data_IF_879584300939
#
_entry.id   IF_879584300939
#
_cell.length_a   1.000
_cell.length_b   1.000
_cell.length_c   1.000
_cell.angle_alpha   90.00
_cell.angle_beta   90.00
_cell.angle_gamma   90.00
#
_symmetry.space_group_name_H-M   'P 1'
#
loop_
_entity.id
_entity.type
_entity.pdbx_description
1 polymer ?
#
# COMPACT_ATOMS: atom_id res chain seq x y z
N UNK A 1 -6.12 -10.68 9.77
CA UNK A 1 -6.19 -10.11 11.06
C UNK A 1 -5.35 -9.39 11.43
N UNK A 2 -5.26 -7.80 12.42
CA UNK A 2 -4.17 -7.61 12.91
C UNK A 2 -4.78 -7.18 14.30
N UNK A 3 -3.70 -7.15 15.37
CA UNK A 3 -4.58 -6.44 16.62
C UNK A 3 -3.69 -4.91 16.56
N UNK A 4 -4.82 -4.48 17.15
CA UNK A 4 -4.60 -2.56 17.62
C UNK A 4 -4.16 -2.59 19.07
N UNK A 5 -2.57 -2.35 18.60
CA UNK A 5 -1.85 -1.77 20.05
C UNK A 5 -2.68 -1.08 21.16
N UNK A 6 -3.36 0.03 20.80
CA UNK A 6 -4.06 1.01 21.93
C UNK A 6 -5.47 -0.15 22.53
N UNK A 7 -5.47 -1.13 22.18
CA UNK A 7 -6.28 -2.40 23.13
C UNK A 7 -5.69 -2.65 24.14
N UNK A 8 -3.96 -2.52 24.09
CA UNK A 8 -3.19 -3.01 24.88
C UNK A 8 -2.77 -4.38 24.63
N UNK A 9 -3.10 -4.75 23.55
CA UNK A 9 -2.64 -6.19 22.79
C UNK A 9 -1.45 -5.89 21.89
N UNK A 10 -0.42 -6.71 21.96
CA UNK A 10 0.71 -6.53 21.02
C UNK A 10 0.13 -6.40 19.52
N UNK A 11 0.80 -6.17 18.60
CA UNK A 11 0.77 -6.20 17.23
C UNK A 11 0.98 -7.74 16.72
N UNK A 12 -0.18 -8.12 16.33
CA UNK A 12 0.05 -9.48 15.40
C UNK A 12 -0.58 -9.67 14.11
N UNK A 13 -0.14 -10.70 13.46
CA UNK A 13 -0.60 -11.28 11.79
C UNK A 13 -1.84 -12.39 12.84
N UNK A 14 -2.68 -12.29 12.83
CA UNK A 14 -3.42 -13.66 12.78
C UNK A 14 -4.51 -14.07 11.42
N UNK A 15 -3.25 -15.42 11.06
CA UNK A 15 -4.24 -16.48 10.25
C UNK A 15 -4.89 -16.90 10.56
N UNK A 16 -6.37 -17.10 9.62
CA UNK A 16 -7.34 -17.77 10.24
C UNK A 16 -7.86 -18.49 9.24
N UNK A 17 -8.61 -19.98 9.43
CA UNK A 17 -9.32 -20.40 8.38
C UNK A 17 -10.74 -19.91 8.22
N UNK A 18 -10.83 -19.93 7.02
CA UNK A 18 -12.67 -19.99 6.44
C UNK A 18 -13.18 -21.08 6.17
N UNK A 19 -13.84 -21.30 7.41
CA UNK A 19 -14.89 -22.57 6.60
C UNK A 19 -15.67 -22.69 5.56
N UNK A 20 -16.01 -23.74 5.16
CA UNK A 20 -16.73 -23.77 4.16
C UNK A 20 -18.72 -23.43 4.39
N UNK A 21 -18.86 -23.93 5.68
CA UNK A 21 -20.18 -23.39 6.33
C UNK A 21 -19.54 -22.96 7.22
N UNK A 22 -20.62 -21.87 7.19
CA UNK A 22 -20.73 -20.73 8.36
C UNK A 22 -21.02 -20.92 10.06
N UNK A 23 -21.63 -22.08 10.03
CA UNK A 23 -21.74 -22.74 11.34
C UNK A 23 -20.40 -23.64 12.03
N UNK A 24 -19.31 -23.39 11.48
CA UNK A 24 -18.26 -24.57 11.62
C UNK A 24 -17.15 -23.42 11.63
N UNK A 25 -17.64 -22.15 11.36
CA UNK A 25 -16.39 -20.81 11.72
C UNK A 25 -15.96 -20.93 12.54
N UNK A 26 -14.97 -20.74 13.36
CA UNK A 26 -14.18 -21.02 14.72
C UNK A 26 -13.75 -19.52 14.93
N UNK A 27 -13.59 -18.77 15.49
CA UNK A 27 -12.68 -17.52 15.85
C UNK A 27 -11.51 -17.41 15.84
N UNK A 28 -10.94 -18.91 16.11
CA UNK A 28 -9.90 -19.16 16.48
C UNK A 28 -8.59 -19.00 15.23
N UNK A 29 -7.62 -18.36 15.92
CA UNK A 29 -6.18 -18.31 14.77
C UNK A 29 -5.16 -19.51 14.65
N UNK A 30 -5.08 -20.11 13.56
CA UNK A 30 -4.45 -20.87 13.27
C UNK A 30 -2.93 -20.50 13.13
N UNK A 31 -2.74 -19.60 12.86
CA UNK A 31 -0.79 -18.98 12.70
C UNK A 31 -1.02 -17.80 13.37
N UNK A 32 -0.45 -17.03 14.29
CA UNK A 32 -0.11 -15.90 15.26
C UNK A 32 1.41 -15.85 14.50
N UNK A 33 1.81 -14.02 14.29
CA UNK A 33 2.67 -14.07 13.66
C UNK A 33 3.45 -12.51 14.77
N UNK A 34 4.30 -12.23 15.64
CA UNK A 34 4.55 -11.49 16.56
C UNK A 34 5.99 -10.41 15.93
N UNK A 35 6.33 -9.22 16.20
CA UNK A 35 7.65 -8.83 15.86
C UNK A 35 7.39 -7.66 15.44
N UNK A 36 6.02 -6.98 15.26
CA UNK A 36 6.34 -5.09 14.34
C UNK A 36 6.02 -4.90 16.18
N UNK A 37 6.90 -3.61 15.85
CA UNK A 37 6.56 -2.56 17.00
C UNK A 37 5.24 -1.33 16.09
N UNK A 38 4.25 -1.14 17.17
CA UNK A 38 3.37 -0.24 16.55
C UNK A 38 2.32 -0.84 16.14
N UNK A 39 1.62 0.04 14.88
CA UNK A 39 -0.16 -0.96 14.32
C UNK A 39 0.99 -1.14 13.05
N UNK A 40 0.27 -2.58 13.24
CA UNK A 40 0.91 -2.94 11.23
C UNK A 40 -0.68 -2.62 10.36
N UNK A 41 -0.07 -1.55 9.17
CA UNK A 41 -1.15 -1.25 8.52
C UNK A 41 -1.73 -1.84 7.18
N UNK A 42 -0.65 -2.72 7.06
CA UNK A 42 -0.90 -3.56 5.84
C UNK A 42 -0.36 -5.04 5.91
N UNK A 43 -0.98 -5.74 5.50
CA UNK A 43 -0.88 -7.56 5.57
C UNK A 43 -1.07 -8.12 4.03
N UNK A 44 -0.03 -8.49 3.26
CA UNK A 44 -0.73 -9.15 1.78
C UNK A 44 -0.17 -10.64 1.98
N UNK A 45 -0.88 -11.48 1.02
CA UNK A 45 -0.25 -12.66 0.58
C UNK A 45 0.91 -12.57 -0.79
N UNK A 46 1.72 -13.38 -0.60
CA UNK A 46 2.99 -13.44 -1.10
C UNK A 46 2.57 -14.49 -2.15
N UNK A 47 3.45 -14.53 -2.91
CA UNK A 47 3.61 -15.86 -4.28
C UNK A 47 3.12 -17.01 -3.52
N UNK A 48 2.17 -17.71 -4.23
CA UNK A 48 1.60 -19.39 -3.86
C UNK A 48 1.25 -18.93 -2.67
N UNK A 49 0.71 -17.77 -2.08
CA UNK A 49 -0.04 -17.89 -0.55
C UNK A 49 1.30 -18.37 0.45
N UNK A 50 2.44 -19.16 -0.18
CA UNK A 50 3.64 -19.54 0.51
C UNK A 50 3.87 -18.48 1.92
N UNK A 51 3.96 -17.18 1.83
CA UNK A 51 4.85 -15.96 2.30
C UNK A 51 3.59 -15.00 2.74
N UNK A 52 3.70 -14.34 3.51
CA UNK A 52 2.83 -13.03 4.58
C UNK A 52 3.82 -11.71 3.99
N UNK A 53 3.42 -10.94 3.62
CA UNK A 53 4.06 -9.72 4.02
C UNK A 53 3.40 -8.49 4.45
N UNK A 54 3.93 -8.02 5.25
CA UNK A 54 3.74 -6.96 6.47
C UNK A 54 4.18 -5.22 6.48
N UNK A 55 4.04 -4.39 6.43
CA UNK A 55 4.31 -2.86 7.19
C UNK A 55 3.14 -2.45 7.81
N UNK A 56 4.13 -1.15 8.93
CA UNK A 56 3.42 -0.53 9.71
C UNK A 56 4.16 0.54 10.32
N UNK A 57 3.51 1.08 11.31
CA UNK A 57 4.08 2.34 11.96
C UNK A 57 5.84 2.28 12.47
N UNK A 58 6.71 0.79 12.51
CA UNK A 58 7.92 0.89 12.76
C UNK A 58 8.70 0.75 11.60
N UNK A 59 7.87 1.13 9.90
CA UNK A 59 8.81 1.41 8.88
C UNK A 59 9.12 0.29 8.36
N UNK A 60 8.97 -0.96 9.10
CA UNK A 60 10.03 -2.24 8.76
C UNK A 60 9.07 -3.05 7.76
N UNK A 61 9.44 -3.49 6.72
CA UNK A 61 8.69 -4.14 6.05
C UNK A 61 9.30 -5.83 6.11
N UNK A 62 8.97 -6.43 6.49
CA UNK A 62 8.72 -7.83 7.26
C UNK A 62 8.29 -9.43 6.12
N UNK A 63 9.14 -10.20 5.66
CA UNK A 63 8.51 -11.39 5.53
C UNK A 63 8.38 -12.22 6.10
N UNK A 64 7.01 -13.04 5.99
CA UNK A 64 6.77 -14.10 7.24
C UNK A 64 6.92 -15.54 6.27
N UNK A 65 6.84 -16.61 6.76
CA UNK A 65 6.38 -17.77 6.53
C UNK A 65 5.02 -18.14 6.62
N UNK A 66 4.03 -18.54 5.84
CA UNK A 66 3.00 -18.73 5.82
C UNK A 66 2.63 -20.32 6.30
N UNK A 67 2.91 -21.02 6.54
CA UNK A 67 2.80 -22.19 7.41
C UNK A 67 3.26 -21.92 8.59
N UNK A 68 4.56 -21.70 9.14
CA UNK A 68 5.33 -22.17 10.21
C UNK A 68 5.02 -20.77 11.14
N UNK A 69 4.40 -19.37 10.21
CA UNK A 69 4.53 -18.20 11.12
C UNK A 69 5.97 -17.49 10.83
N UNK A 70 7.17 -17.81 11.27
CA UNK A 70 8.48 -17.68 10.95
C UNK A 70 8.77 -16.55 10.15
N UNK A 71 9.36 -15.62 11.10
CA UNK A 71 9.97 -14.35 9.97
C UNK A 71 11.17 -15.12 9.51
N UNK A 72 11.06 -14.63 7.92
CA UNK A 72 12.04 -14.69 7.04
C UNK A 72 13.16 -13.82 6.37
N UNK A 73 12.86 -12.58 6.48
CA UNK A 73 13.49 -11.32 6.23
C UNK A 73 12.40 -10.21 6.76
N UNK A 74 13.83 -9.22 7.14
CA UNK A 74 13.32 -8.01 7.17
C UNK A 74 13.83 -6.90 6.06
N UNK A 75 13.16 -5.83 6.15
CA UNK A 75 14.01 -4.46 4.90
C UNK A 75 14.92 -4.04 5.75
N UNK A 76 16.10 -3.72 5.15
CA UNK A 76 17.01 -2.86 5.66
C UNK A 76 16.60 -1.43 6.18
N UNK A 77 17.40 -0.99 7.11
CA UNK A 77 16.84 0.34 7.67
C UNK A 77 17.78 1.23 6.97
N UNK A 78 18.64 0.90 5.90
CA UNK A 78 19.42 2.46 5.38
C UNK A 78 18.83 2.49 4.09
N UNK A 79 17.69 1.39 2.96
CA UNK A 79 17.27 1.39 2.25
C UNK A 79 15.90 1.53 2.13
N UNK A 80 15.13 1.19 3.38
CA UNK A 80 14.43 1.00 4.23
C UNK A 80 13.56 2.23 3.93
N UNK A 81 11.85 2.39 4.52
CA UNK A 81 11.36 3.40 5.06
C UNK A 81 11.91 3.91 6.01
N UNK A 82 11.61 5.33 6.19
CA UNK A 82 12.33 6.57 7.59
C UNK A 82 11.19 6.49 8.28
N UNK A 83 9.61 6.50 7.30
CA UNK A 83 8.47 6.85 8.66
C UNK A 83 7.08 5.41 8.42
N UNK A 84 6.23 5.33 8.83
CA UNK A 84 5.21 4.58 8.84
C UNK A 84 4.84 4.16 7.61
N UNK A 85 4.80 2.75 7.41
CA UNK A 85 4.40 2.54 6.17
C UNK A 85 2.76 2.59 6.12
N UNK A 86 2.01 3.21 5.10
CA UNK A 86 0.75 3.17 5.53
C UNK A 86 0.04 2.27 4.43
N UNK A 87 0.58 2.13 3.13
CA UNK A 87 -0.14 1.15 2.35
C UNK A 87 1.00 0.47 1.39
N UNK A 88 0.47 -0.94 1.27
CA UNK A 88 1.04 -1.74 0.34
C UNK A 88 0.15 -2.55 -0.91
N UNK A 89 0.90 -2.44 -2.11
CA UNK A 89 0.00 -3.45 -3.34
C UNK A 89 1.14 -3.82 -3.57
N UNK A 90 0.21 -5.36 -4.21
CA UNK A 90 1.47 -6.01 -5.02
C UNK A 90 1.39 -6.34 -6.59
N UNK A 91 2.29 -6.68 -7.43
CA UNK A 91 1.71 -6.85 -8.78
C UNK A 91 0.79 -8.27 -9.10
N UNK A 92 0.46 -7.82 -10.15
CA UNK A 92 -0.43 -8.96 -10.73
C UNK A 92 -0.19 -10.41 -10.49
N UNK A 93 1.32 -10.16 -11.21
CA UNK A 93 2.30 -11.08 -11.48
C UNK A 93 2.98 -11.98 -10.35
N UNK A 94 3.06 -11.12 -9.52
CA UNK A 94 3.35 -11.48 -8.34
C UNK A 94 4.91 -11.42 -7.82
N UNK A 95 6.15 -10.80 -8.68
CA UNK A 95 7.37 -10.53 -9.11
C UNK A 95 7.48 -9.12 -7.66
N UNK A 96 7.02 -8.45 -7.70
CA UNK A 96 7.12 -7.51 -6.89
C UNK A 96 6.07 -6.43 -6.13
N UNK A 97 6.29 -5.69 -5.75
CA UNK A 97 5.05 -4.59 -4.59
C UNK A 97 5.58 -3.78 -3.94
N UNK A 98 4.79 -2.87 -4.29
CA UNK A 98 5.26 -1.67 -3.79
C UNK A 98 4.57 -0.79 -2.95
N UNK A 99 5.29 0.18 -1.73
CA UNK A 99 4.87 0.26 -0.18
C UNK A 99 4.55 2.03 -0.52
N UNK A 100 3.62 2.40 0.11
CA UNK A 100 3.74 3.89 0.70
C UNK A 100 3.66 4.38 1.86
N UNK A 101 4.48 5.49 2.26
CA UNK A 101 4.76 5.72 3.76
C UNK A 101 4.86 7.09 3.68
N UNK A 102 4.93 7.63 5.39
CA UNK A 102 4.63 8.83 5.45
C UNK A 102 6.11 9.70 5.67
N UNK A 103 7.00 8.85 5.09
CA UNK A 103 8.69 9.52 4.76
C UNK A 103 8.12 10.19 3.15
N UNK A 104 7.22 10.60 2.99
CA UNK A 104 6.97 11.20 1.12
C UNK A 104 7.98 10.35 0.12
N UNK A 105 7.36 8.72 0.41
CA UNK A 105 7.82 8.51 -1.06
C UNK A 105 7.27 7.01 -0.93
N UNK A 106 7.35 6.78 -2.35
CA UNK A 106 6.67 5.31 -2.49
C UNK A 106 8.20 4.25 -2.75
N UNK A 107 7.99 2.95 -2.30
CA UNK A 107 9.20 2.16 -2.69
C UNK A 107 9.16 0.96 -3.47
N UNK A 108 9.23 0.54 -4.49
CA UNK A 108 9.04 -0.61 -5.48
C UNK A 108 10.48 -1.77 -4.53
N UNK A 109 9.57 -3.15 -4.70
CA UNK A 109 10.43 -4.20 -4.16
C UNK A 109 10.09 -5.46 -4.32
N UNK A 110 11.47 -6.44 -4.80
CA UNK A 110 11.53 -7.68 -5.18
C UNK A 110 10.81 -8.41 -4.15
N UNK A 111 9.75 -8.99 -4.38
CA UNK A 111 8.70 -9.87 -3.72
C UNK A 111 9.59 -11.15 -3.03
N UNK A 112 10.35 -11.81 -3.94
CA UNK A 112 11.06 -13.06 -3.09
C UNK A 112 12.52 -12.30 -2.07
N UNK A 113 13.43 -11.43 -2.56
CA UNK A 113 14.34 -10.96 -2.05
C UNK A 113 14.53 -9.60 -1.22
N UNK A 114 12.77 -9.32 -1.22
CA UNK A 114 13.35 -7.90 -0.21
C UNK A 114 14.32 -7.00 -0.89
N UNK A 115 14.92 -6.79 -1.78
CA UNK A 115 15.79 -5.54 -2.47
C UNK A 115 14.80 -4.29 -2.89
N UNK A 116 14.80 -3.51 -2.33
CA UNK A 116 14.61 -2.53 -2.93
C UNK A 116 15.16 -2.01 -4.90
N UNK A 117 13.95 -1.53 -5.49
CA UNK A 117 14.55 -1.69 -6.88
C UNK A 117 14.19 -0.39 -6.92
N UNK A 118 13.20 0.44 -6.74
CA UNK A 118 12.85 1.82 -7.24
C UNK A 118 12.32 2.83 -6.02
N UNK A 119 12.61 4.28 -5.61
CA UNK A 119 12.20 5.06 -5.16
C UNK A 119 11.54 6.04 -5.70
N UNK A 120 10.03 6.44 -5.72
CA UNK A 120 9.17 7.24 -5.90
C UNK A 120 9.01 8.15 -5.09
N UNK A 121 9.71 9.51 -5.14
CA UNK A 121 9.42 10.92 -4.09
C UNK A 121 8.28 11.75 -4.50
N UNK A 122 7.86 12.20 -3.57
CA UNK A 122 6.35 13.10 -3.66
C UNK A 122 6.60 14.05 -2.54
N UNK A 123 6.03 14.87 -2.99
CA UNK A 123 6.17 16.10 -1.83
C UNK A 123 4.99 16.37 -0.87
N UNK A 124 4.39 15.36 -0.68
CA UNK A 124 3.60 14.58 0.68
C UNK A 124 3.21 13.65 0.75
N UNK A 125 3.06 12.70 2.11
CA UNK A 125 2.88 11.76 2.61
C UNK A 125 2.11 11.05 1.47
N UNK A 126 2.91 9.72 1.27
CA UNK A 126 1.82 8.65 0.37
C UNK A 126 0.69 7.86 1.25
N UNK A 127 -0.40 8.06 1.16
CA UNK A 127 -1.05 7.12 2.15
C UNK A 127 -1.99 5.79 1.37
N UNK A 128 -2.27 6.13 -0.05
CA UNK A 128 -2.37 4.96 -0.92
C UNK A 128 -1.31 4.04 -2.12
N UNK A 129 -1.38 3.27 -2.47
CA UNK A 129 -0.95 3.10 -3.82
C UNK A 129 -1.10 2.22 -4.20
N UNK A 130 -1.47 1.85 -5.58
CA UNK A 130 -1.40 0.72 -6.23
C UNK A 130 -0.80 0.83 -7.44
N UNK A 131 -0.76 -0.44 -8.36
CA UNK A 131 -0.18 -0.65 -9.43
C UNK A 131 -1.43 -0.80 -10.68
N UNK A 132 -0.90 -0.38 -12.55
CA UNK A 132 -1.51 -0.64 -13.13
C UNK A 132 -1.57 -2.50 -13.30
N UNK A 133 -2.37 -3.01 -14.11
CA UNK A 133 -2.24 -4.19 -14.39
C UNK A 133 -1.74 -4.50 -15.70
N UNK A 134 -1.93 -3.89 -16.02
CA UNK A 134 -1.98 -3.85 -17.71
C UNK A 134 -0.63 -2.71 -18.09
N UNK A 135 -0.67 -1.68 -17.76
CA UNK A 135 0.70 -1.19 -18.03
C UNK A 135 1.96 -0.50 -16.86
N UNK A 136 3.04 -0.40 -17.35
CA UNK A 136 3.88 0.05 -16.57
C UNK A 136 3.79 1.59 -15.87
N UNK A 137 2.59 1.50 -15.46
CA UNK A 137 2.68 2.96 -14.23
C UNK A 137 1.81 2.22 -12.78
N UNK A 138 2.13 3.14 -11.93
CA UNK A 138 1.80 3.00 -10.63
C UNK A 138 1.00 4.32 -10.14
N UNK A 139 0.29 4.35 -9.35
CA UNK A 139 -0.64 5.20 -8.80
C UNK A 139 -0.21 5.41 -7.54
N UNK A 140 -0.15 6.65 -6.69
CA UNK A 140 0.37 7.34 -5.19
C UNK A 140 -1.10 8.23 -5.08
N UNK A 141 -1.59 8.00 -4.19
CA UNK A 141 -2.31 8.84 -3.45
C UNK A 141 -2.17 9.30 -2.03
N UNK A 142 -2.30 10.60 -1.25
CA UNK A 142 -2.03 11.02 -0.21
C UNK A 142 -2.06 12.16 -0.04
N UNK A 143 -1.83 13.01 0.92
CA UNK A 143 -2.12 14.25 1.64
C UNK A 143 -1.29 14.36 2.74
N UNK A 144 -1.79 15.68 3.35
CA UNK A 144 -1.35 15.46 4.34
C UNK A 144 -3.00 16.02 5.36
N UNK A 145 -2.83 15.39 6.45
CA UNK A 145 -4.84 15.36 7.27
C UNK A 145 -4.85 16.90 7.31
N UNK A 146 -6.26 17.40 7.01
CA UNK A 146 -6.92 18.49 6.86
C UNK A 146 -6.74 19.15 8.33
N UNK A 147 -6.27 18.38 9.67
CA UNK A 147 -6.26 19.20 10.84
C UNK A 147 -4.47 19.80 11.10
N UNK A 148 -3.74 19.05 9.74
CA UNK A 148 -2.04 19.83 10.14
C UNK A 148 -2.03 21.09 9.03
N UNK A 149 -3.09 21.16 8.27
CA UNK A 149 -3.04 22.11 7.02
C UNK A 149 -3.51 23.56 7.93
N UNK A 150 -2.15 24.51 8.21
CA UNK A 150 -2.55 25.80 8.73
C UNK A 150 -2.91 26.38 7.80
N UNK A 151 -3.60 27.69 7.56
CA UNK A 151 -4.82 28.18 7.11
C UNK A 151 -3.71 28.97 5.87
N UNK A 152 -2.51 29.22 5.62
CA UNK A 152 -1.43 29.99 5.32
C UNK A 152 -0.90 29.14 4.09
N UNK A 153 -1.20 28.01 3.70
CA UNK A 153 -0.36 27.13 2.52
C UNK A 153 -1.19 27.22 1.62
N UNK A 154 -0.87 27.73 0.79
CA UNK A 154 -1.93 28.00 -0.93
C UNK A 154 -1.77 26.51 -1.65
N UNK A 155 -0.77 25.79 -1.05
CA UNK A 155 -0.51 24.16 -1.12
C UNK A 155 -1.87 22.84 -1.07
N UNK A 156 -2.02 24.02 -0.18
CA UNK A 156 -3.50 22.57 1.41
C UNK A 156 -4.08 22.20 -0.13
N UNK A 157 -4.69 22.74 -1.15
CA UNK A 157 -5.86 22.14 -1.93
C UNK A 157 -5.59 21.32 -3.20
N UNK A 158 -4.37 20.54 -3.11
CA UNK A 158 -4.13 19.86 -4.67
C UNK A 158 -4.03 17.99 -3.90
N UNK A 159 -5.13 17.70 -3.91
CA UNK A 159 -5.28 16.24 -3.44
C UNK A 159 -5.84 15.30 -4.80
N UNK A 160 -4.58 14.59 -5.27
CA UNK A 160 -4.41 14.35 -6.81
C UNK A 160 -4.09 13.02 -6.79
N UNK A 161 -4.63 12.21 -7.03
CA UNK A 161 -3.88 10.92 -7.55
C UNK A 161 -2.78 10.56 -8.39
N UNK A 162 -1.49 10.47 -8.12
CA UNK A 162 -0.09 10.89 -9.33
C UNK A 162 -0.44 9.06 -9.98
N UNK A 163 0.24 9.49 -11.03
CA UNK A 163 0.73 8.61 -12.25
C UNK A 163 2.08 8.67 -12.10
N UNK A 164 2.74 7.63 -12.18
CA UNK A 164 4.26 7.57 -12.67
C UNK A 164 4.78 6.21 -13.29
N UNK A 165 5.21 6.49 -14.19
CA UNK A 165 6.59 5.45 -14.88
C UNK A 165 6.85 4.77 -14.09
N UNK A 166 6.82 3.51 -14.11
CA UNK A 166 7.26 2.14 -13.22
C UNK A 166 8.85 1.95 -13.61
N UNK A 167 9.36 2.28 -14.67
CA UNK A 167 10.99 2.20 -15.35
C UNK A 167 11.41 3.37 -15.21
N UNK A 168 11.36 4.43 -15.27
CA UNK A 168 11.60 5.78 -15.74
C UNK A 168 11.76 6.48 -14.29
N UNK A 169 10.27 6.04 -13.23
CA UNK A 169 10.53 6.84 -11.85
C UNK A 169 10.24 8.39 -12.57
N UNK A 170 9.25 8.72 -13.48
CA UNK A 170 9.01 10.23 -13.81
C UNK A 170 7.45 9.87 -13.88
N UNK A 171 6.97 11.39 -12.98
CA UNK A 171 5.65 11.69 -13.06
C UNK A 171 4.88 11.67 -14.07
N UNK A 172 3.87 11.35 -14.55
CA UNK A 172 3.58 11.14 -15.92
C UNK A 172 2.09 12.31 -16.34
N UNK A 173 1.42 12.09 -15.15
CA UNK A 173 0.22 13.07 -14.51
C UNK A 173 -0.05 12.97 -13.55
N UNK A 174 -1.31 13.49 -13.19
CA UNK A 174 -2.35 13.44 -11.63
C UNK A 174 -3.84 13.32 -12.52
N UNK A 175 -4.69 12.97 -11.50
CA UNK A 175 -5.99 13.40 -11.37
C UNK A 175 -6.90 13.38 -10.16
N UNK A 176 -7.01 14.96 -10.87
CA UNK A 176 -7.67 15.72 -9.07
C UNK A 176 -9.23 15.36 -8.99
N UNK A 177 -9.78 15.86 -7.75
CA UNK A 177 -11.43 15.52 -7.72
C UNK A 177 -11.66 15.62 -6.56
N UNK A 178 -10.68 15.07 -5.53
CA UNK A 178 -10.86 14.57 -3.97
C UNK A 178 -10.69 15.77 -3.56
N UNK A 179 -11.22 16.46 -2.17
CA UNK A 179 -11.09 17.78 -1.43
C UNK A 179 -10.50 17.60 -0.20
N UNK A 180 -9.97 16.39 -0.13
CA UNK A 180 -9.32 15.48 1.25
C UNK A 180 -7.76 14.90 0.79
N UNK A 181 -7.05 14.30 1.62
CA UNK A 181 -6.30 13.06 1.45
C UNK A 181 -6.70 12.22 0.65
N UNK A 182 -6.25 11.28 -0.25
CA UNK A 182 -6.68 10.42 -0.73
C UNK A 182 -5.88 8.99 -0.06
N UNK A 183 -6.62 7.73 0.64
CA UNK A 183 -6.10 6.98 1.43
C UNK A 183 -6.34 5.87 1.10
N UNK A 184 -7.64 5.32 0.17
CA UNK A 184 -7.74 4.19 -0.61
C UNK A 184 -7.43 4.50 -2.36
N UNK A 185 -6.87 3.80 -3.02
CA UNK A 185 -6.56 3.31 -4.27
C UNK A 185 -6.48 1.90 -4.70
N UNK A 186 -7.38 1.68 -5.68
CA UNK A 186 -7.45 0.09 -6.44
C UNK A 186 -7.79 0.25 -7.73
N UNK A 187 -6.92 -0.51 -8.73
CA UNK A 187 -7.41 -0.46 -10.08
C UNK A 187 -8.12 -1.64 -10.37
N UNK A 188 -9.17 -1.50 -11.06
CA UNK A 188 -9.85 -2.88 -11.69
C UNK A 188 -8.93 -3.57 -12.07
N UNK A 189 -9.50 -4.77 -12.31
CA UNK A 189 -8.52 -6.35 -12.68
C UNK A 189 -8.49 -5.89 -13.86
N UNK A 190 -9.46 -5.38 -14.89
CA UNK A 190 -9.38 -5.45 -16.28
C UNK A 190 -8.22 -3.73 -16.85
N UNK A 191 -8.11 -3.38 -15.86
CA UNK A 191 -6.92 -1.95 -16.14
C UNK A 191 -7.66 -0.69 -16.66
N UNK A 192 -8.89 -1.03 -16.74
CA UNK A 192 -9.63 0.00 -17.58
C UNK A 192 -10.21 0.95 -16.98
N UNK A 193 -9.82 1.19 -15.38
CA UNK A 193 -10.16 2.05 -14.25
C UNK A 193 -9.74 1.94 -13.24
N UNK A 194 -9.82 2.55 -12.09
CA UNK A 194 -9.34 3.10 -10.79
C UNK A 194 -10.68 3.39 -9.99
N UNK A 195 -10.52 3.27 -8.96
CA UNK A 195 -10.93 3.91 -7.63
C UNK A 195 -10.23 4.44 -6.80
N UNK A 196 -10.50 6.02 -6.09
CA UNK A 196 -10.04 6.41 -5.40
C UNK A 196 -10.82 6.93 -3.76
N UNK A 197 -10.22 6.60 -2.71
CA UNK A 197 -11.05 6.81 -1.90
C UNK A 197 -10.30 8.39 -0.78
N UNK A 198 -11.14 8.90 -0.51
CA UNK A 198 -10.29 10.56 -0.10
C UNK A 198 -11.12 10.57 1.78
N UNK A 199 -10.92 11.76 2.52
CA UNK A 199 -11.21 12.12 3.80
C UNK A 199 -12.49 12.65 3.23
N UNK A 200 -12.69 13.09 2.18
CA UNK A 200 -13.59 14.17 2.08
C UNK A 200 -15.14 13.59 1.52
N UNK A 201 -15.05 11.89 2.24
CA UNK A 201 -16.30 10.93 2.10
C UNK A 201 -16.67 10.32 1.14
N UNK A 202 -16.15 10.55 0.11
CA UNK A 202 -16.44 10.56 -1.77
C UNK A 202 -15.24 8.70 -1.38
N UNK A 203 -16.17 8.06 -2.23
CA UNK A 203 -15.20 7.08 -3.90
C UNK A 203 -15.28 7.85 -4.94
N UNK A 204 -14.64 7.73 -5.95
CA UNK A 204 -14.68 7.95 -7.15
C UNK A 204 -14.09 7.17 -8.17
N UNK A 205 -14.92 6.47 -9.13
CA UNK A 205 -14.98 5.93 -10.28
C UNK A 205 -13.94 6.50 -11.18
N UNK A 206 -12.60 6.26 -11.98
CA UNK A 206 -12.13 7.44 -12.83
C UNK A 206 -11.74 5.79 -13.83
N UNK A 207 -12.71 6.03 -15.07
CA UNK A 207 -12.57 5.29 -16.29
C UNK A 207 -11.59 6.28 -17.42
N UNK A 208 -10.16 4.99 -17.54
CA UNK A 208 -9.54 5.54 -18.94
C UNK A 208 -10.04 5.47 -20.57
N UNK A 209 -9.26 6.66 -20.96
CA UNK A 209 -10.06 6.46 -22.42
C UNK A 209 -9.11 5.94 -23.30
N UNK A 210 -9.39 5.51 -24.31
CA UNK A 210 -8.46 5.13 -25.19
C UNK A 210 -6.56 6.00 -25.61
N UNK A 211 -6.54 6.68 -25.28
CA UNK A 211 -5.54 7.66 -25.55
C UNK A 211 -4.56 7.01 -24.48
N UNK A 212 -4.69 7.03 -23.25
CA UNK A 212 -4.42 6.14 -21.48
C UNK A 212 -3.35 4.84 -22.25
N UNK A 213 -3.62 4.33 -22.91
CA UNK A 213 -3.48 3.10 -23.34
C UNK A 213 -2.02 3.35 -24.40
N UNK A 214 -2.37 4.57 -24.87
CA UNK A 214 -1.25 4.87 -25.96
C UNK A 214 0.19 5.08 -26.46
N UNK A 215 -0.17 6.02 -24.53
CA UNK A 215 1.05 6.96 -24.08
C UNK A 215 2.39 6.04 -24.49
N UNK A 216 2.55 6.74 -25.65
CA UNK A 216 4.51 6.47 -25.55
C UNK A 216 5.17 7.44 -24.73
N UNK A 217 6.10 6.79 -23.74
CA UNK A 217 6.85 7.63 -22.82
C UNK A 217 8.79 7.15 -23.53
#
# INVERSE_FOLDING_TARGET
MTTDPFMGLPSAIHVKRIASDPEDQTGESVLIMKGHQGRINRAVWGPLNKTIISGGEDSVLRIWDAETGKLLKESDKESGHKKGITSLAKSIDGSHFITGSLDKSAKLWDIRTLTLLKTYVTERPVNAVTMSPLLDHIVLGGGQDASAVTTTDHRAGKFEAKFFDKILQEEIGGVKGHFGPINALAFNPDGKSFASGGEDGYVRLHHFDADYFHIKI
#
